data_IF_292012404797
#
_entry.id   IF_292012404797
#
_cell.length_a   1.000
_cell.length_b   1.000
_cell.length_c   1.000
_cell.angle_alpha   90.00
_cell.angle_beta   90.00
_cell.angle_gamma   90.00
#
_symmetry.space_group_name_H-M   'P 1'
#
loop_
_entity.id
_entity.type
_entity.pdbx_description
1 polymer ?
#
# COMPACT_ATOMS: atom_id res chain seq x y z
N UNK A 1 28.26 52.88 -1.94
CA UNK A 1 28.54 51.82 -0.75
C UNK A 1 27.66 50.83 -0.81
N UNK A 2 28.38 49.82 -0.77
CA UNK A 2 27.81 48.17 -0.31
C UNK A 2 27.28 47.03 -1.78
N UNK A 3 28.38 46.16 -2.08
CA UNK A 3 29.04 45.72 -1.07
C UNK A 3 29.53 43.99 -1.42
N UNK A 4 30.22 44.08 -2.81
CA UNK A 4 30.46 42.55 -3.70
C UNK A 4 30.76 41.25 -2.05
N UNK A 5 30.05 40.41 -1.79
CA UNK A 5 30.21 38.80 -1.18
C UNK A 5 30.71 37.98 -1.76
N UNK A 6 31.96 37.72 -1.40
CA UNK A 6 32.60 36.46 -2.14
C UNK A 6 32.41 35.13 -1.13
N UNK A 7 31.65 34.03 -1.74
CA UNK A 7 31.72 32.69 -1.00
C UNK A 7 32.88 31.72 -1.48
N UNK A 8 33.77 31.33 -0.47
CA UNK A 8 35.00 30.24 -1.06
C UNK A 8 33.94 28.64 -1.38
N UNK A 9 34.31 28.29 -2.49
CA UNK A 9 34.26 27.25 -2.90
C UNK A 9 34.75 26.58 -1.82
N UNK A 10 34.12 25.61 -1.15
CA UNK A 10 34.71 23.96 0.14
C UNK A 10 34.45 23.03 -1.48
N UNK A 11 35.60 22.85 -1.89
CA UNK A 11 35.69 21.45 -2.05
C UNK A 11 35.55 20.12 -1.42
N UNK A 12 34.72 19.45 -1.63
CA UNK A 12 34.46 18.10 -0.41
C UNK A 12 34.64 17.23 -1.02
N UNK A 13 36.20 16.48 -0.75
CA UNK A 13 36.75 15.52 -1.61
C UNK A 13 35.91 14.03 -1.03
N UNK A 14 35.67 13.22 -2.18
CA UNK A 14 34.84 12.11 -1.93
C UNK A 14 36.13 11.04 -2.03
N UNK A 15 35.97 10.42 -0.36
CA UNK A 15 36.99 9.67 -0.33
C UNK A 15 35.51 8.34 -0.38
N UNK A 16 36.25 7.30 -1.54
CA UNK A 16 35.54 6.18 -1.84
C UNK A 16 36.14 5.10 -0.91
N UNK A 17 35.08 4.58 0.43
CA UNK A 17 35.26 3.50 0.94
C UNK A 17 35.26 1.99 0.46
N UNK A 18 36.22 1.39 -0.12
CA UNK A 18 36.10 0.03 -0.89
C UNK A 18 36.00 -1.04 0.29
N UNK A 19 34.30 -1.67 0.00
CA UNK A 19 34.28 -2.42 1.06
C UNK A 19 34.78 -3.83 0.62
N UNK A 20 36.38 -4.29 0.91
CA UNK A 20 36.77 -5.71 0.79
C UNK A 20 35.41 -6.87 1.69
N UNK A 21 35.32 -7.92 0.26
CA UNK A 21 34.93 -9.03 0.61
C UNK A 21 35.37 -10.09 1.50
N UNK A 22 35.76 -10.57 2.60
CA UNK A 22 36.12 -11.87 2.58
C UNK A 22 35.34 -12.39 3.63
N UNK A 23 35.38 -13.94 3.27
CA UNK A 23 34.44 -15.17 3.92
C UNK A 23 34.40 -15.08 5.24
N UNK A 24 33.15 -15.60 6.03
CA UNK A 24 33.32 -16.24 7.13
C UNK A 24 32.84 -16.77 6.98
N UNK A 25 33.28 -18.54 7.19
CA UNK A 25 32.84 -19.88 7.46
C UNK A 25 32.12 -20.19 8.96
N UNK A 26 31.61 -20.86 9.56
CA UNK A 26 31.01 -21.54 10.38
C UNK A 26 30.33 -20.79 11.92
N UNK A 27 29.18 -20.29 12.09
CA UNK A 27 28.70 -20.27 13.01
C UNK A 27 27.14 -21.10 13.20
N UNK A 28 26.86 -22.37 12.29
CA UNK A 28 25.54 -22.76 12.76
C UNK A 28 25.88 -24.00 13.94
N UNK A 29 25.15 -24.05 15.36
CA UNK A 29 25.02 -24.74 16.40
C UNK A 29 25.20 -24.15 17.58
N UNK A 30 24.18 -23.39 17.77
CA UNK A 30 23.57 -23.33 19.67
C UNK A 30 22.43 -21.99 19.82
N UNK A 31 21.33 -22.72 19.22
CA UNK A 31 19.85 -22.43 18.81
C UNK A 31 19.46 -23.28 19.57
N UNK A 32 19.52 -24.71 19.99
CA UNK A 32 18.34 -25.49 19.65
C UNK A 32 18.25 -26.12 21.04
N UNK A 33 18.84 -25.72 22.94
CA UNK A 33 18.78 -26.52 23.64
C UNK A 33 18.75 -24.78 25.07
N UNK A 34 17.58 -24.09 24.83
CA UNK A 34 16.76 -23.84 25.46
C UNK A 34 15.14 -23.72 25.67
N UNK A 35 14.48 -25.41 25.88
CA UNK A 35 13.20 -25.22 26.04
C UNK A 35 12.97 -26.52 26.19
N UNK A 36 13.46 -27.07 27.80
CA UNK A 36 12.57 -27.97 28.14
C UNK A 36 12.23 -27.95 29.35
N UNK A 37 10.95 -28.25 29.86
CA UNK A 37 10.37 -27.93 31.14
C UNK A 37 9.94 -26.46 31.83
N UNK A 38 8.25 -26.30 31.48
CA UNK A 38 7.57 -27.54 32.73
C UNK A 38 6.51 -27.56 32.23
N UNK A 39 5.42 -29.00 32.21
CA UNK A 39 4.25 -28.94 31.76
C UNK A 39 3.33 -28.28 32.92
N UNK A 40 2.30 -27.82 32.68
CA UNK A 40 0.90 -27.24 32.94
C UNK A 40 -0.32 -27.57 32.43
N UNK A 41 -0.69 -28.38 33.19
CA UNK A 41 -1.67 -28.93 32.34
C UNK A 41 -3.34 -28.08 32.09
N UNK A 42 -3.53 -27.41 31.15
CA UNK A 42 -4.33 -27.09 30.48
C UNK A 42 -6.06 -27.70 29.93
N UNK A 43 -6.89 -28.32 30.90
CA UNK A 43 -8.23 -28.52 30.89
C UNK A 43 -8.76 -28.34 29.58
N UNK A 44 -9.15 -29.24 28.55
CA UNK A 44 -9.78 -28.89 26.88
C UNK A 44 -10.98 -29.47 27.27
N UNK A 45 -12.06 -28.86 27.87
CA UNK A 45 -13.16 -29.39 27.92
C UNK A 45 -13.92 -28.24 27.81
N UNK A 46 -14.09 -27.42 27.16
CA UNK A 46 -14.95 -26.28 27.12
C UNK A 46 -15.61 -24.92 25.54
N UNK A 47 -15.10 -26.37 24.40
CA UNK A 47 -15.83 -25.91 22.99
C UNK A 47 -16.23 -26.51 22.41
N UNK A 48 -17.72 -27.33 22.85
CA UNK A 48 -18.51 -28.17 22.32
C UNK A 48 -20.05 -27.35 22.71
N UNK A 49 -20.50 -26.42 22.68
CA UNK A 49 -22.06 -26.05 22.24
C UNK A 49 -21.87 -24.73 21.60
N UNK A 50 -21.74 -24.83 20.62
CA UNK A 50 -22.35 -23.77 19.27
C UNK A 50 -23.58 -24.61 18.77
N UNK A 51 -24.88 -24.06 19.30
CA UNK A 51 -26.07 -24.58 18.42
C UNK A 51 -26.07 -24.52 16.46
N UNK A 52 -26.16 -25.51 15.65
CA UNK A 52 -26.73 -24.67 14.41
C UNK A 52 -27.55 -24.23 14.10
N UNK A 53 -27.25 -22.36 13.63
CA UNK A 53 -28.17 -21.61 12.99
C UNK A 53 -28.41 -22.28 11.49
N UNK A 54 -29.84 -22.36 11.59
CA UNK A 54 -30.32 -22.65 10.52
C UNK A 54 -30.31 -21.68 8.87
N UNK A 55 -29.39 -21.34 8.30
CA UNK A 55 -29.07 -20.70 7.08
C UNK A 55 -29.85 -21.18 6.42
N UNK A 56 -31.27 -20.71 6.22
CA UNK A 56 -31.70 -21.02 4.39
C UNK A 56 -31.27 -20.70 3.26
N UNK A 57 -30.55 -21.44 2.70
CA UNK A 57 -30.36 -20.85 0.98
C UNK A 57 -31.52 -21.06 -0.11
N UNK A 58 -31.77 -20.03 -0.06
CA UNK A 58 -32.58 -19.83 -1.18
C UNK A 58 -31.91 -20.42 -2.41
N UNK A 59 -32.57 -21.47 -3.17
CA UNK A 59 -31.99 -21.96 -4.40
C UNK A 59 -33.00 -21.14 -5.43
N UNK A 60 -33.64 -20.03 -5.64
CA UNK A 60 -34.20 -20.16 -6.97
C UNK A 60 -32.98 -20.00 -8.41
N UNK A 61 -32.99 -21.29 -8.97
CA UNK A 61 -32.62 -21.81 -10.08
C UNK A 61 -33.14 -20.40 -11.50
N UNK A 62 -31.70 -20.44 -12.17
CA UNK A 62 -31.75 -19.49 -12.87
C UNK A 62 -31.13 -21.01 -14.30
N UNK A 63 -32.28 -21.12 -14.86
CA UNK A 63 -31.48 -22.04 -15.99
C UNK A 63 -30.59 -21.70 -17.34
N UNK A 64 -29.51 -21.36 -16.86
CA UNK A 64 -28.54 -21.41 -18.28
C UNK A 64 -27.57 -22.36 -18.20
N UNK A 65 -27.73 -23.00 -19.72
CA UNK A 65 -27.16 -24.10 -20.31
C UNK A 65 -25.63 -23.58 -19.45
N UNK A 66 -25.10 -25.20 -19.12
CA UNK A 66 -23.76 -24.87 -19.06
C UNK A 66 -22.67 -25.42 -20.37
N UNK A 67 -21.96 -24.23 -20.63
CA UNK A 67 -20.91 -24.66 -21.42
C UNK A 67 -19.62 -24.99 -20.57
N UNK A 68 -19.45 -26.37 -20.28
CA UNK A 68 -18.27 -27.15 -19.74
C UNK A 68 -17.11 -26.20 -20.05
N UNK A 69 -16.34 -25.01 -19.38
CA UNK A 69 -14.82 -25.04 -19.58
C UNK A 69 -14.61 -25.41 -18.44
N UNK A 70 -13.69 -26.30 -18.22
CA UNK A 70 -13.10 -26.80 -17.11
C UNK A 70 -11.91 -25.93 -16.67
N UNK A 71 -12.05 -24.77 -15.68
CA UNK A 71 -11.07 -23.98 -15.30
C UNK A 71 -10.84 -24.81 -14.64
N UNK A 72 -8.96 -25.23 -14.83
CA UNK A 72 -8.24 -25.89 -13.53
C UNK A 72 -7.74 -25.17 -13.07
N UNK A 73 -8.20 -25.18 -11.46
CA UNK A 73 -7.50 -25.16 -10.51
C UNK A 73 -5.90 -24.86 -10.18
N UNK A 74 -5.17 -23.55 -10.48
CA UNK A 74 -4.14 -23.49 -10.44
C UNK A 74 -3.50 -23.30 -9.01
N UNK A 75 -3.37 -24.16 -8.35
CA UNK A 75 -2.61 -24.46 -6.89
C UNK A 75 -1.47 -23.20 -6.59
N UNK A 76 -1.95 -22.08 -6.23
CA UNK A 76 -0.75 -21.53 -6.04
C UNK A 76 0.02 -21.64 -4.44
N UNK A 77 1.35 -21.76 -4.49
CA UNK A 77 2.28 -22.22 -3.39
C UNK A 77 1.90 -21.64 -2.25
N UNK A 78 1.72 -21.86 -1.19
CA UNK A 78 1.70 -21.25 0.15
C UNK A 78 2.20 -20.27 0.37
N UNK A 79 2.50 -18.93 0.62
CA UNK A 79 2.79 -18.03 0.90
C UNK A 79 4.14 -18.25 1.95
N UNK A 80 4.99 -17.87 2.35
CA UNK A 80 5.92 -18.29 3.51
C UNK A 80 5.68 -17.52 4.67
N UNK A 81 5.23 -17.79 5.99
CA UNK A 81 5.04 -17.14 6.53
C UNK A 81 6.37 -15.92 6.90
N UNK A 82 7.87 -16.42 6.97
CA UNK A 82 9.05 -15.72 6.73
C UNK A 82 9.47 -15.51 5.30
N UNK A 83 9.34 -14.31 4.59
CA UNK A 83 9.92 -13.89 3.24
C UNK A 83 11.75 -14.37 3.22
N UNK A 84 11.83 -15.10 1.97
CA UNK A 84 13.19 -14.74 1.96
C UNK A 84 13.69 -13.82 1.60
N UNK A 85 12.91 -12.60 1.35
CA UNK A 85 13.63 -11.23 0.37
C UNK A 85 13.17 -10.28 0.79
N UNK A 86 14.04 -9.58 1.19
CA UNK A 86 13.58 -8.08 1.83
C UNK A 86 12.80 -7.23 1.25
N UNK A 87 11.96 -7.26 0.48
CA UNK A 87 10.69 -6.74 0.23
C UNK A 87 9.48 -6.31 0.95
N UNK A 88 9.41 -5.22 0.68
CA UNK A 88 8.26 -4.27 1.50
C UNK A 88 7.57 -3.20 0.14
N UNK A 89 6.56 -3.76 -0.97
CA UNK A 89 6.40 -3.58 -2.15
C UNK A 89 4.76 -3.45 -1.81
N UNK A 90 4.28 -3.66 -0.57
CA UNK A 90 2.63 -3.88 -0.19
C UNK A 90 2.60 -3.01 1.38
N UNK A 91 1.02 -2.49 1.12
CA UNK A 91 0.43 -2.08 3.01
C UNK A 91 1.20 -3.03 3.72
N UNK A 92 1.23 -4.65 3.22
CA UNK A 92 1.50 -5.23 4.59
C UNK A 92 2.86 -5.80 4.58
N UNK A 93 3.57 -5.56 3.97
CA UNK A 93 5.25 -6.21 3.30
C UNK A 93 4.58 -7.38 2.34
N UNK A 94 4.24 -8.46 2.70
CA UNK A 94 3.94 -9.60 2.00
C UNK A 94 2.32 -10.06 1.79
N UNK A 95 1.89 -10.68 1.18
CA UNK A 95 0.43 -11.03 0.68
C UNK A 95 -0.20 -11.84 1.89
N UNK A 96 0.63 -12.19 3.09
CA UNK A 96 0.02 -13.67 4.30
C UNK A 96 0.13 -12.15 5.32
N UNK A 97 0.28 -10.98 5.19
CA UNK A 97 0.41 -9.89 6.04
C UNK A 97 0.77 -10.02 7.28
N UNK A 98 1.94 -10.14 7.38
CA UNK A 98 2.86 -10.79 8.49
C UNK A 98 3.56 -9.23 9.16
N UNK A 99 4.41 -8.95 8.08
CA UNK A 99 4.75 -7.47 8.33
C UNK A 99 6.56 -7.60 9.04
N UNK A 100 6.33 -9.11 8.59
CA UNK A 100 8.27 -9.54 9.14
C UNK A 100 9.19 -9.15 7.83
N UNK A 101 10.40 -8.80 8.61
CA UNK A 101 11.42 -8.75 7.64
C UNK A 101 12.38 -9.82 8.22
N UNK A 102 12.80 -10.09 7.16
CA UNK A 102 14.23 -10.91 6.69
C UNK A 102 15.60 -10.35 7.34
N UNK A 103 15.77 -9.00 6.70
CA UNK A 103 16.49 -8.63 7.69
C UNK A 103 17.43 -8.23 8.97
N UNK A 104 18.75 -8.54 9.09
CA UNK A 104 19.74 -8.87 10.77
C UNK A 104 20.44 -7.88 10.94
N UNK A 105 20.72 -6.24 10.11
CA UNK A 105 21.65 -5.35 10.12
C UNK A 105 21.43 -5.06 11.43
N UNK A 106 20.10 -4.34 11.82
CA UNK A 106 19.37 -3.77 12.79
C UNK A 106 19.02 -5.02 13.74
N UNK A 107 19.61 -5.13 15.34
CA UNK A 107 19.01 -6.36 16.01
C UNK A 107 18.68 -5.55 17.04
N UNK A 108 19.09 -6.29 18.35
CA UNK A 108 18.48 -5.66 19.80
C UNK A 108 19.68 -5.17 20.62
N UNK A 109 20.65 -5.79 19.63
CA UNK A 109 22.40 -5.36 20.49
C UNK A 109 22.53 -3.93 19.97
N UNK A 110 22.23 -3.65 18.71
CA UNK A 110 22.53 -2.60 18.12
C UNK A 110 21.91 -1.36 17.87
N UNK A 111 20.71 -1.60 18.04
CA UNK A 111 19.05 -0.20 17.82
C UNK A 111 19.31 0.68 18.41
N UNK A 112 20.21 1.07 19.62
CA UNK A 112 20.79 1.68 20.50
C UNK A 112 21.31 2.97 19.52
N UNK A 113 22.30 2.38 18.24
CA UNK A 113 22.91 2.83 17.61
C UNK A 113 22.66 3.82 16.77
N UNK A 114 21.47 3.69 16.07
CA UNK A 114 20.47 4.60 15.16
C UNK A 114 20.21 6.22 15.39
N UNK A 115 20.46 6.73 14.10
CA UNK A 115 20.49 7.76 14.04
C UNK A 115 19.55 8.05 12.67
N UNK A 116 18.60 9.52 12.71
CA UNK A 116 18.09 9.98 11.81
C UNK A 116 18.85 10.53 10.56
N UNK A 117 18.92 9.64 10.00
CA UNK A 117 19.38 9.89 8.13
C UNK A 117 18.97 10.72 7.71
N UNK A 118 17.47 11.03 6.99
CA UNK A 118 16.57 12.24 6.89
C UNK A 118 15.67 12.23 7.63
N UNK A 119 14.81 13.62 7.13
CA UNK A 119 13.48 14.06 7.41
C UNK A 119 13.05 14.11 5.95
N UNK A 120 11.36 14.33 6.11
CA UNK A 120 11.02 14.19 5.18
C UNK A 120 9.25 14.94 5.67
N UNK A 121 9.03 16.41 5.27
CA UNK A 121 7.95 17.16 5.94
C UNK A 121 6.94 17.21 4.70
N UNK A 122 5.82 16.49 4.92
CA UNK A 122 4.78 16.49 3.12
C UNK A 122 4.13 17.90 3.54
N UNK A 123 4.04 18.44 4.33
CA UNK A 123 2.58 19.52 4.54
C UNK A 123 1.46 19.27 4.57
N UNK A 124 1.19 18.40 4.65
CA UNK A 124 -0.11 17.60 4.60
C UNK A 124 -0.58 17.49 5.80
N UNK A 125 -0.71 18.49 6.93
CA UNK A 125 -1.13 18.43 8.47
C UNK A 125 -2.29 19.58 8.42
N UNK A 126 -2.96 19.78 9.41
CA UNK A 126 -4.17 20.37 9.57
C UNK A 126 -4.57 19.50 10.93
N UNK A 127 -4.57 20.93 11.83
CA UNK A 127 -5.09 20.61 13.50
C UNK A 127 -6.67 20.37 13.39
N UNK A 128 -7.26 20.70 12.54
CA UNK A 128 -8.61 21.01 12.48
C UNK A 128 -9.10 22.31 13.63
N UNK A 129 -8.88 23.44 13.62
CA UNK A 129 -9.32 24.70 13.92
C UNK A 129 -9.70 25.82 13.33
N UNK A 130 -9.44 25.37 11.89
CA UNK A 130 -9.91 26.08 10.48
C UNK A 130 -11.10 25.50 9.79
N UNK A 131 -11.08 25.89 8.50
CA UNK A 131 -12.16 25.13 7.56
C UNK A 131 -11.90 23.70 7.25
N UNK A 132 -10.06 22.97 7.20
CA UNK A 132 -9.48 21.84 6.96
C UNK A 132 -9.60 21.12 8.33
N UNK A 133 -10.63 20.00 7.95
CA UNK A 133 -10.90 18.60 8.97
C UNK A 133 -9.26 18.30 9.96
N UNK A 134 -9.21 17.70 10.78
CA UNK A 134 -7.79 17.56 11.36
C UNK A 134 -6.92 16.14 10.65
N UNK A 135 -5.76 16.28 10.41
CA UNK A 135 -5.45 15.06 9.82
C UNK A 135 -5.05 14.44 10.46
N UNK A 136 -4.76 12.74 10.18
CA UNK A 136 -3.96 11.40 11.18
C UNK A 136 -3.24 10.74 9.91
N UNK A 137 -2.04 10.68 10.25
CA UNK A 137 -1.41 9.73 9.56
C UNK A 137 -1.98 8.21 9.74
N UNK A 138 -1.89 7.64 8.57
CA UNK A 138 -2.41 6.08 8.69
C UNK A 138 -1.70 5.56 8.02
N UNK A 139 -0.55 5.76 7.05
CA UNK A 139 -0.18 5.12 5.90
C UNK A 139 1.34 4.51 6.48
N UNK A 140 1.27 3.47 5.51
CA UNK A 140 2.44 2.34 5.75
C UNK A 140 3.23 2.84 4.02
N UNK A 141 4.69 3.47 4.08
CA UNK A 141 5.02 4.01 3.13
C UNK A 141 5.45 2.43 2.40
N UNK A 142 5.45 2.33 1.20
CA UNK A 142 5.84 0.95 0.21
C UNK A 142 6.96 1.38 -0.35
N UNK A 143 8.13 0.11 -0.57
CA UNK A 143 9.44 0.23 -1.07
C UNK A 143 9.22 -0.46 -2.81
N UNK A 144 9.14 0.18 -3.76
CA UNK A 144 9.48 -0.69 -5.02
C UNK A 144 9.65 0.38 -6.19
N UNK A 145 10.50 -0.40 -7.17
CA UNK A 145 11.28 0.30 -8.02
C UNK A 145 12.05 1.25 -7.60
N UNK A 146 13.20 0.88 -6.53
CA UNK A 146 14.20 1.42 -5.58
C UNK A 146 13.33 3.05 -5.36
N UNK A 147 12.29 2.62 -5.01
CA UNK A 147 11.48 4.14 -4.44
C UNK A 147 10.63 4.16 -3.30
N UNK A 148 10.74 5.26 -2.41
CA UNK A 148 9.60 5.14 -1.74
C UNK A 148 8.24 5.80 -1.97
N UNK A 149 7.10 5.15 -2.03
CA UNK A 149 5.93 5.55 -2.05
C UNK A 149 5.13 5.73 -0.97
N UNK A 150 4.78 7.17 -0.99
CA UNK A 150 3.46 7.89 0.24
C UNK A 150 2.37 8.08 -0.36
N UNK A 151 1.20 7.55 0.05
CA UNK A 151 0.14 8.76 0.58
C UNK A 151 -0.42 9.77 1.82
N UNK A 152 -0.81 10.32 1.06
CA UNK A 152 -0.47 11.16 2.21
C UNK A 152 -2.24 11.87 3.20
N UNK A 153 -2.55 12.39 3.97
CA UNK A 153 -4.25 12.62 4.75
C UNK A 153 -4.12 13.43 3.41
N UNK A 154 -4.23 14.34 2.80
CA UNK A 154 -4.58 15.25 1.47
C UNK A 154 -4.77 14.80 0.42
N UNK A 155 -4.50 13.69 0.12
CA UNK A 155 -4.77 12.42 -0.54
C UNK A 155 -3.64 13.17 -1.68
N UNK A 156 -2.20 13.06 -1.34
CA UNK A 156 -1.26 13.72 -2.33
C UNK A 156 -0.45 12.03 -2.70
N UNK A 157 -0.14 11.75 -3.54
CA UNK A 157 1.03 10.45 -3.64
C UNK A 157 2.66 11.39 -4.06
N UNK A 158 3.59 10.44 -3.52
CA UNK A 158 4.98 11.32 -3.11
C UNK A 158 5.76 10.07 -2.99
N UNK A 159 6.76 10.53 -4.41
CA UNK A 159 7.68 9.28 -4.41
C UNK A 159 9.26 10.32 -4.18
N UNK A 160 9.69 9.20 -3.25
CA UNK A 160 11.13 9.80 -2.68
C UNK A 160 12.21 9.08 -2.69
N UNK A 161 13.80 9.48 -3.15
CA UNK A 161 14.50 8.79 -2.96
C UNK A 161 15.25 7.83 -1.47
N UNK A 162 14.86 6.52 -1.65
CA UNK A 162 15.13 5.44 -0.47
C UNK A 162 16.39 6.23 0.28
N UNK A 163 18.28 6.81 -0.36
CA UNK A 163 19.25 6.93 0.21
C UNK A 163 19.09 8.59 0.89
N UNK A 164 18.32 9.34 0.20
CA UNK A 164 18.02 10.74 0.64
C UNK A 164 17.23 11.48 1.40
N UNK A 165 15.97 10.87 0.81
CA UNK A 165 14.60 11.52 1.40
C UNK A 165 14.00 12.51 0.27
N UNK A 166 15.02 12.67 -0.67
CA UNK A 166 14.80 13.52 -1.82
C UNK A 166 13.47 13.23 -2.44
N UNK A 167 12.64 14.03 -2.80
CA UNK A 167 11.56 13.92 -3.46
C UNK A 167 11.98 13.67 -5.32
N UNK A 168 11.21 12.73 -5.81
CA UNK A 168 11.18 12.07 -7.09
C UNK A 168 10.47 13.15 -7.66
N UNK A 169 9.13 12.59 -7.35
CA UNK A 169 8.03 13.50 -8.09
C UNK A 169 6.63 13.95 -7.17
N UNK A 170 5.93 14.26 -6.76
CA UNK A 170 4.84 14.32 -6.43
C UNK A 170 3.54 14.28 -7.62
N UNK A 171 2.26 13.43 -6.57
CA UNK A 171 0.90 14.35 -7.55
C UNK A 171 -0.31 14.74 -6.58
N UNK A 172 -0.70 15.55 -7.16
CA UNK A 172 -1.89 16.08 -6.31
C UNK A 172 -3.13 15.76 -6.56
N UNK A 173 -4.22 15.30 -6.30
CA UNK A 173 -5.30 14.34 -6.66
C UNK A 173 -6.23 15.66 -7.04
N UNK A 174 -6.33 16.87 -6.15
CA UNK A 174 -6.98 17.80 -5.74
C UNK A 174 -8.58 17.23 -5.10
N UNK A 175 -8.47 15.95 -4.64
CA UNK A 175 -9.28 15.44 -3.70
C UNK A 175 -9.71 16.60 -2.46
N UNK A 176 -11.01 16.21 -2.28
CA UNK A 176 -11.98 17.13 -1.30
C UNK A 176 -11.42 17.31 0.21
N UNK A 177 -11.02 17.91 0.55
CA UNK A 177 -10.06 18.65 2.06
C UNK A 177 -11.27 18.61 2.84
N UNK A 178 -11.90 17.76 3.08
CA UNK A 178 -13.48 17.92 3.85
C UNK A 178 -13.85 16.57 4.06
N UNK A 179 -14.22 16.73 5.64
CA UNK A 179 -14.69 15.23 5.99
C UNK A 179 -16.50 14.85 5.40
N UNK A 180 -15.85 13.87 4.63
CA UNK A 180 -17.05 13.01 3.58
C UNK A 180 -17.44 11.53 4.38
N UNK A 181 -16.50 10.88 4.56
CA UNK A 181 -16.79 9.67 5.45
C UNK A 181 -16.17 9.17 6.89
N UNK A 182 -14.93 10.53 7.28
CA UNK A 182 -14.76 10.33 8.60
C UNK A 182 -14.26 11.71 9.04
N UNK A 183 -14.53 12.18 10.26
CA UNK A 183 -14.09 13.89 10.72
C UNK A 183 -13.06 14.12 10.55
N UNK A 184 -11.80 13.19 10.41
CA UNK A 184 -10.29 13.06 10.03
C UNK A 184 -10.19 13.07 8.42
N UNK A 185 -9.37 13.72 8.06
CA UNK A 185 -8.36 13.48 6.89
C UNK A 185 -7.13 12.33 6.92
N UNK A 186 -7.78 11.12 6.40
CA UNK A 186 -6.54 10.06 6.20
C UNK A 186 -6.37 9.36 4.96
N UNK A 187 -5.24 8.90 4.82
CA UNK A 187 -5.02 8.24 3.64
C UNK A 187 -4.45 7.04 4.24
N UNK A 188 -4.68 5.76 3.93
CA UNK A 188 -3.62 4.10 4.17
C UNK A 188 -2.55 4.12 3.70
N UNK A 189 -2.12 4.75 2.34
CA UNK A 189 -1.06 5.05 1.27
C UNK A 189 -1.42 4.10 0.40
N UNK A 190 -0.50 3.49 -0.30
CA UNK A 190 -0.90 2.71 -2.49
C UNK A 190 -0.48 1.84 -1.81
N UNK A 191 -0.87 1.32 -3.52
CA UNK A 191 -0.25 0.02 -3.69
C UNK A 191 0.75 0.27 -5.13
N UNK A 192 1.34 -1.08 -5.46
CA UNK A 192 1.96 -1.06 -6.35
C UNK A 192 1.51 -2.35 -7.10
N UNK A 193 2.15 -2.22 -8.42
CA UNK A 193 1.88 -3.13 -9.45
C UNK A 193 3.36 -2.93 -10.95
N UNK A 194 3.54 -4.09 -11.51
CA UNK A 194 4.31 -4.09 -12.62
C UNK A 194 4.23 -4.89 -13.16
N UNK A 195 4.39 -4.77 -14.20
CA UNK A 195 4.55 -5.87 -15.77
C UNK A 195 5.99 -6.82 -15.50
N UNK A 196 5.74 -7.88 -15.84
CA UNK A 196 6.68 -9.21 -15.57
C UNK A 196 7.76 -8.93 -16.03
N UNK A 197 7.84 -8.22 -17.17
CA UNK A 197 8.90 -7.83 -18.00
C UNK A 197 8.95 -6.19 -18.22
N UNK A 198 8.69 -5.20 -17.28
CA UNK A 198 8.49 -3.91 -17.68
C UNK A 198 9.51 -3.45 -19.10
N UNK A 199 8.68 -2.42 -20.04
CA UNK A 199 9.64 -2.31 -20.84
C UNK A 199 10.46 -0.73 -20.87
N UNK A 200 11.43 -0.71 -20.89
CA UNK A 200 12.08 0.43 -20.56
C UNK A 200 11.89 1.47 -21.63
N UNK A 201 11.14 3.07 -21.17
CA UNK A 201 10.84 4.52 -21.47
C UNK A 201 9.03 4.08 -21.97
N UNK A 202 8.18 2.77 -21.71
CA UNK A 202 6.96 2.77 -21.75
C UNK A 202 6.15 3.13 -20.66
N UNK A 203 5.61 3.74 -20.72
CA UNK A 203 4.56 4.82 -19.95
C UNK A 203 3.58 3.17 -19.13
N UNK A 204 3.24 3.13 -17.55
CA UNK A 204 2.69 2.28 -17.08
C UNK A 204 2.81 1.00 -17.32
N UNK A 205 4.04 0.78 -17.46
CA UNK A 205 4.90 -0.89 -17.15
C UNK A 205 5.11 -0.98 -15.64
N UNK A 206 4.79 -0.19 -14.87
CA UNK A 206 4.89 -0.21 -13.36
C UNK A 206 4.20 0.99 -12.70
N UNK A 207 3.16 0.98 -11.73
CA UNK A 207 2.19 1.88 -11.62
C UNK A 207 2.07 1.45 -10.56
N UNK A 208 1.76 2.83 -9.58
CA UNK A 208 1.35 3.01 -8.39
C UNK A 208 -0.22 3.82 -8.40
N UNK A 209 -0.84 2.83 -7.42
CA UNK A 209 -2.24 3.26 -7.19
C UNK A 209 -2.36 3.55 -6.01
N UNK A 210 -3.49 4.76 -5.88
CA UNK A 210 -3.86 5.29 -4.70
C UNK A 210 -5.37 5.85 -4.62
N UNK A 211 -6.29 5.19 -4.12
CA UNK A 211 -7.62 5.75 -3.64
C UNK A 211 -7.50 7.06 -2.73
N UNK A 212 -8.51 7.68 -3.07
CA UNK A 212 -8.94 9.02 -2.36
C UNK A 212 -10.18 9.10 -1.55
N UNK A 213 -10.34 9.95 -0.34
CA UNK A 213 -11.44 10.02 0.15
C UNK A 213 -12.65 10.61 -0.40
N UNK A 214 -12.77 11.29 -1.38
CA UNK A 214 -13.80 11.48 -2.08
C UNK A 214 -14.18 10.08 -3.52
N UNK A 215 -13.56 8.44 -2.83
CA UNK A 215 -13.91 7.86 -3.65
C UNK A 215 -13.48 7.13 -5.31
N UNK A 216 -12.16 8.42 -5.65
CA UNK A 216 -11.74 8.44 -6.48
C UNK A 216 -10.71 7.17 -6.36
N UNK A 217 -9.85 6.42 -7.97
CA UNK A 217 -8.74 6.17 -7.63
C UNK A 217 -8.01 6.28 -8.84
N UNK A 218 -6.85 6.63 -8.46
CA UNK A 218 -5.67 6.66 -9.33
C UNK A 218 -4.52 5.45 -9.87
N UNK A 219 -4.43 6.08 -10.89
CA UNK A 219 -3.29 4.95 -11.48
C UNK A 219 -2.24 5.99 -11.77
N UNK A 220 -0.84 5.87 -11.45
CA UNK A 220 0.33 6.69 -12.06
C UNK A 220 1.21 5.97 -12.35
N UNK A 221 2.07 6.37 -13.45
CA UNK A 221 3.73 5.86 -13.69
C UNK A 221 4.43 6.04 -12.05
N UNK A 222 5.19 4.73 -12.10
CA UNK A 222 5.62 4.50 -10.89
C UNK A 222 7.29 5.49 -11.13
N UNK A 223 7.35 5.81 -12.00
CA UNK A 223 8.24 6.55 -12.50
C UNK A 223 8.41 7.98 -12.59
N UNK A 224 7.73 8.36 -13.76
CA UNK A 224 7.28 9.67 -13.74
C UNK A 224 6.18 10.53 -13.10
N UNK A 225 5.63 9.91 -12.10
CA UNK A 225 4.52 10.36 -11.42
C UNK A 225 3.04 10.87 -12.27
N UNK A 226 3.48 10.35 -13.57
CA UNK A 226 1.95 10.91 -14.78
C UNK A 226 1.01 9.81 -14.58
N UNK A 227 -0.30 10.45 -14.41
CA UNK A 227 -1.56 9.61 -14.58
C UNK A 227 -1.26 8.15 -15.55
N UNK A 228 -1.86 7.42 -15.61
CA UNK A 228 -1.96 6.55 -16.67
C UNK A 228 -3.37 6.53 -17.38
N UNK A 229 -2.81 6.78 -18.67
CA UNK A 229 -4.31 7.16 -20.21
C UNK A 229 -5.15 5.89 -20.03
N UNK A 230 -4.60 5.34 -19.89
CA UNK A 230 -5.83 3.56 -20.16
C UNK A 230 -6.12 3.12 -19.17
N UNK A 231 -5.68 3.74 -17.89
CA UNK A 231 -6.93 3.53 -16.52
C UNK A 231 -8.01 4.47 -15.93
N UNK A 232 -9.31 3.96 -16.05
CA UNK A 232 -10.35 4.51 -15.75
C UNK A 232 -10.87 5.72 -16.71
N UNK A 233 -10.62 5.93 -17.29
CA UNK A 233 -11.07 6.74 -18.84
C UNK A 233 -12.87 6.49 -18.95
N UNK A 234 -13.23 5.25 -19.15
CA UNK A 234 -14.62 5.34 -18.99
C UNK A 234 -15.46 5.74 -18.22
N UNK A 235 -14.93 6.14 -16.77
CA UNK A 235 -15.07 6.12 -15.72
C UNK A 235 -15.33 7.32 -15.13
N UNK A 236 -14.15 8.18 -15.38
CA UNK A 236 -14.36 9.28 -15.39
C UNK A 236 -14.78 10.45 -16.35
N UNK A 237 -14.87 10.14 -17.82
CA UNK A 237 -16.04 10.23 -18.66
C UNK A 237 -17.64 10.59 -18.26
N UNK A 238 -17.53 9.49 -17.53
CA UNK A 238 -19.17 9.04 -16.87
C UNK A 238 -19.83 9.93 -15.56
N UNK A 239 -18.45 10.60 -14.43
CA UNK A 239 -18.38 10.88 -13.24
C UNK A 239 -18.94 12.74 -13.94
N UNK A 240 -18.22 13.19 -14.75
CA UNK A 240 -17.93 14.67 -14.94
C UNK A 240 -19.68 14.66 -15.69
N UNK A 241 -19.72 14.10 -16.15
CA UNK A 241 -21.87 14.17 -16.18
C UNK A 241 -22.58 14.18 -15.17
N UNK A 242 -22.52 14.59 -13.94
CA UNK A 242 -22.93 13.94 -12.99
C UNK A 242 -22.79 15.97 -12.18
N UNK A 243 -21.73 16.26 -12.49
CA UNK A 243 -21.78 17.61 -11.09
C UNK A 243 -22.39 18.72 -12.04
N UNK A 244 -23.13 18.52 -13.37
CA UNK A 244 -24.85 19.15 -13.51
C UNK A 244 -26.15 18.80 -13.47
N UNK A 245 -26.26 17.96 -12.97
CA UNK A 245 -27.31 17.48 -13.09
C UNK A 245 -27.87 16.54 -11.42
N UNK A 246 -28.45 17.01 -10.38
CA UNK A 246 -29.54 16.31 -9.62
C UNK A 246 -30.32 15.21 -10.28
N UNK A 247 -30.03 13.97 -10.34
CA UNK A 247 -30.69 12.42 -10.35
C UNK A 247 -30.60 12.18 -8.83
N UNK A 248 -31.35 12.05 -7.99
CA UNK A 248 -31.73 11.02 -7.01
C UNK A 248 -31.21 9.76 -7.63
N UNK A 249 -31.11 9.06 -7.09
CA UNK A 249 -30.96 7.41 -7.62
C UNK A 249 -32.04 6.93 -7.14
N UNK A 250 -33.34 6.83 -7.73
CA UNK A 250 -34.28 5.98 -7.55
C UNK A 250 -33.73 4.80 -7.64
N UNK A 251 -34.20 4.00 -6.77
CA UNK A 251 -33.79 1.99 -6.79
C UNK A 251 -35.00 1.84 -7.35
N UNK A 252 -34.30 1.16 -8.60
CA UNK A 252 -35.21 -0.03 -9.86
C UNK A 252 -35.91 -0.87 -8.55
N UNK A 253 -37.15 -0.90 -8.37
CA UNK A 253 -37.91 -2.01 -8.04
C UNK A 253 -38.04 -2.65 -9.25
N UNK A 254 -37.60 -3.98 -9.49
CA UNK A 254 -38.24 -4.58 -10.44
C UNK A 254 -39.86 -4.88 -10.05
N UNK A 255 -40.87 -4.42 -10.63
CA UNK A 255 -42.08 -5.02 -11.46
C UNK A 255 -41.88 -6.14 -11.74
N UNK A 256 -42.03 -7.42 -11.58
CA UNK A 256 -42.37 -8.40 -11.84
C UNK A 256 -44.00 -8.38 -12.76
N UNK A 257 -43.99 -8.10 -13.57
CA UNK A 257 -45.53 -8.50 -14.44
C UNK A 257 -46.27 -10.09 -14.91
N UNK A 258 -46.70 -10.60 -13.86
CA UNK A 258 -47.22 -11.71 -14.23
C UNK A 258 -48.12 -11.82 -15.18
N UNK A 259 -47.98 -12.90 -16.49
CA UNK A 259 -48.30 -12.80 -17.66
C UNK A 259 -49.00 -14.55 -17.60
N UNK A 260 -50.34 -15.00 -17.53
CA UNK A 260 -50.60 -16.30 -17.08
C UNK A 260 -50.42 -17.54 -18.09
N UNK A 261 -51.14 -17.89 -17.82
CA UNK A 261 -51.83 -18.99 -18.85
C UNK A 261 -53.02 -19.82 -17.53
#
# INVERSE_FOLDING_TARGET
MHNNKHYPLLKVSMTTLALLVTPLTQAQDKAAEASQGTQEELNVDAADQQKQGTTKTTNEASTGKSVGQNVASVSQPATPLVPSEAIWDSFHGQLNAQKYSPLKQITAENVNKLTKVWEFHTGDVSDGKGETPATVWSATPIFANQTIYIGTPFDRLIALDPGTGKEKWHYDTKSSRKALTQPVLKNRGVSYWQAKQPVAGEACQKIVYMGTVDGKLFALDADSGKPCSGFADKWRAGYQSVEHGERQISAVHSSATNGGR
#
